data_IF_819955788589
#
_entry.id   IF_819955788589
#
_cell.length_a   1.000
_cell.length_b   1.000
_cell.length_c   1.000
_cell.angle_alpha   90.00
_cell.angle_beta   90.00
_cell.angle_gamma   90.00
#
_symmetry.space_group_name_H-M   'P 1'
#
loop_
_entity.id
_entity.type
_entity.pdbx_description
1 polymer ?
#
# COMPACT_ATOMS: atom_id res chain seq x y z
N UNK A 1 19.19 -21.28 -56.76
CA UNK A 1 18.78 -21.66 -55.29
C UNK A 1 19.74 -20.73 -54.70
N UNK A 2 18.53 -19.66 -53.93
CA UNK A 2 18.09 -18.98 -52.67
C UNK A 2 18.37 -19.40 -51.95
N UNK A 3 19.12 -19.33 -50.59
CA UNK A 3 18.74 -19.61 -49.49
C UNK A 3 18.78 -18.86 -48.35
N UNK A 4 17.44 -18.11 -48.34
CA UNK A 4 17.34 -17.28 -47.01
C UNK A 4 17.41 -17.22 -45.97
N UNK A 5 18.40 -17.39 -45.12
CA UNK A 5 18.32 -17.64 -43.44
C UNK A 5 18.02 -16.41 -42.95
N UNK A 6 17.02 -16.71 -41.39
CA UNK A 6 16.21 -15.92 -40.83
C UNK A 6 17.09 -15.62 -39.81
N UNK A 7 17.03 -14.69 -39.19
CA UNK A 7 17.95 -14.13 -37.87
C UNK A 7 17.27 -15.02 -37.08
N UNK A 8 18.38 -15.08 -35.90
CA UNK A 8 17.96 -15.94 -34.64
C UNK A 8 16.95 -14.99 -33.84
N UNK A 9 16.05 -14.79 -32.80
CA UNK A 9 15.14 -14.25 -32.19
C UNK A 9 16.51 -13.84 -31.01
N UNK A 10 16.75 -12.53 -30.52
CA UNK A 10 17.54 -12.60 -29.24
C UNK A 10 16.46 -12.64 -28.23
N UNK A 11 16.36 -13.47 -27.18
CA UNK A 11 15.51 -13.53 -25.83
C UNK A 11 15.57 -12.12 -24.92
N UNK A 12 14.53 -11.53 -25.12
CA UNK A 12 14.97 -10.37 -23.69
C UNK A 12 15.79 -11.20 -22.87
N UNK A 13 16.35 -9.98 -22.13
CA UNK A 13 16.91 -10.78 -20.89
C UNK A 13 16.02 -10.08 -19.62
N UNK A 14 15.65 -11.06 -19.11
CA UNK A 14 14.27 -10.71 -17.53
C UNK A 14 15.31 -9.98 -16.74
N UNK A 15 14.89 -8.78 -16.95
CA UNK A 15 15.34 -8.15 -15.06
C UNK A 15 15.09 -8.74 -14.12
N UNK A 16 15.84 -9.62 -13.53
CA UNK A 16 15.62 -9.96 -12.23
C UNK A 16 15.26 -8.93 -11.41
N UNK A 17 14.38 -8.82 -10.89
CA UNK A 17 14.00 -7.70 -9.79
C UNK A 17 14.80 -7.99 -9.13
N UNK A 18 15.34 -7.12 -8.21
CA UNK A 18 16.59 -6.78 -6.93
C UNK A 18 15.34 -7.01 -5.89
N UNK A 19 15.61 -8.12 -5.02
CA UNK A 19 14.51 -8.65 -4.25
C UNK A 19 14.73 -7.03 -2.85
N UNK A 20 13.83 -6.06 -3.03
CA UNK A 20 14.08 -4.96 -2.17
C UNK A 20 13.60 -5.77 -0.69
N UNK A 21 13.36 -4.42 0.32
CA UNK A 21 13.29 -5.50 1.83
C UNK A 21 11.86 -5.23 1.33
N UNK A 22 11.42 -6.34 1.73
CA UNK A 22 10.48 -7.48 1.76
C UNK A 22 9.17 -6.76 2.78
N UNK A 23 8.07 -6.28 2.42
CA UNK A 23 7.28 -5.67 3.30
C UNK A 23 6.12 -7.10 4.07
N UNK A 24 6.29 -8.14 3.78
CA UNK A 24 5.78 -9.08 4.22
C UNK A 24 6.51 -9.31 5.81
N UNK A 25 5.88 -9.49 6.70
CA UNK A 25 5.80 -10.38 8.10
C UNK A 25 5.83 -11.76 7.54
N UNK A 26 6.53 -12.69 8.43
CA UNK A 26 6.51 -13.81 8.59
C UNK A 26 5.30 -14.45 9.30
N UNK A 27 4.66 -15.84 8.85
CA UNK A 27 3.08 -15.80 9.48
C UNK A 27 3.52 -16.80 10.58
N UNK A 28 4.92 -17.22 11.17
CA UNK A 28 5.35 -17.44 12.43
C UNK A 28 5.44 -16.72 13.00
N UNK A 29 5.34 -15.27 13.09
CA UNK A 29 5.81 -14.51 13.54
C UNK A 29 4.96 -14.01 14.76
N UNK A 30 4.65 -14.09 16.18
CA UNK A 30 4.01 -13.59 17.31
C UNK A 30 3.64 -12.57 16.91
N UNK A 31 2.14 -11.90 16.27
CA UNK A 31 1.54 -10.72 16.38
C UNK A 31 0.15 -11.28 16.36
N UNK A 32 -0.46 -11.33 17.42
CA UNK A 32 -2.11 -11.49 17.92
C UNK A 32 -2.49 -10.54 17.22
N UNK A 33 -3.74 -11.12 16.77
CA UNK A 33 -4.70 -9.97 16.23
C UNK A 33 -6.03 -10.24 17.02
N UNK A 34 -6.74 -9.69 18.10
CA UNK A 34 -7.72 -9.68 18.90
C UNK A 34 -9.24 -10.14 18.05
N UNK A 35 -10.37 -10.35 18.77
CA UNK A 35 -11.24 -10.11 17.98
C UNK A 35 -11.64 -8.31 18.26
N UNK A 36 -12.37 -7.60 17.02
CA UNK A 36 -12.21 -6.55 16.60
C UNK A 36 -13.94 -6.55 16.69
N UNK A 37 -14.73 -5.12 17.55
CA UNK A 37 -15.92 -4.64 17.82
C UNK A 37 -15.87 -4.55 16.05
N UNK A 38 -17.31 -4.57 15.49
CA UNK A 38 -17.66 -4.71 14.23
C UNK A 38 -17.88 -3.30 13.65
N UNK A 39 -17.91 -2.18 14.96
CA UNK A 39 -18.06 -0.62 14.11
C UNK A 39 -16.91 -0.48 14.21
N UNK A 40 -15.59 -1.05 14.30
CA UNK A 40 -14.41 -0.58 13.59
C UNK A 40 -14.24 -0.84 12.60
N UNK A 41 -13.71 0.12 11.65
CA UNK A 41 -13.79 -0.35 9.88
C UNK A 41 -12.28 -0.91 10.05
N UNK A 42 -11.40 -0.75 10.10
CA UNK A 42 -10.46 -1.47 10.24
C UNK A 42 -9.32 -1.84 11.38
N UNK A 43 -8.67 -2.82 11.47
CA UNK A 43 -7.57 -3.86 12.64
C UNK A 43 -6.64 -4.02 12.52
N UNK A 44 -5.66 -3.53 12.87
CA UNK A 44 -4.48 -4.10 12.35
C UNK A 44 -3.78 -4.42 13.97
N UNK A 45 -2.51 -5.01 14.39
CA UNK A 45 -1.77 -5.09 15.36
C UNK A 45 -1.40 -4.03 16.23
N UNK A 46 -1.68 -3.68 17.35
CA UNK A 46 -0.80 -2.71 18.18
C UNK A 46 0.70 -3.04 18.35
N UNK A 47 0.87 -3.79 17.71
CA UNK A 47 2.71 -4.51 18.05
C UNK A 47 3.43 -3.49 17.05
N UNK A 48 4.27 -2.91 17.91
CA UNK A 48 5.82 -2.14 17.21
C UNK A 48 6.62 -3.36 16.62
N UNK A 49 6.71 -4.56 16.93
CA UNK A 49 7.94 -5.13 16.80
C UNK A 49 8.51 -5.51 15.17
N UNK A 50 7.81 -4.51 14.35
CA UNK A 50 8.28 -4.90 12.89
C UNK A 50 8.99 -3.47 12.22
N UNK A 51 9.77 -2.91 12.69
CA UNK A 51 9.80 -1.67 12.31
C UNK A 51 10.64 -1.81 11.27
N UNK A 52 10.17 -0.52 10.37
CA UNK A 52 10.72 0.04 9.07
C UNK A 52 10.95 1.31 8.96
N UNK A 53 12.42 1.67 8.67
CA UNK A 53 12.60 2.79 8.51
C UNK A 53 12.50 3.32 6.94
N UNK A 54 11.55 4.49 6.96
CA UNK A 54 11.14 5.30 5.72
C UNK A 54 12.00 5.27 4.67
N UNK A 55 13.54 5.64 4.82
CA UNK A 55 14.69 6.47 4.05
C UNK A 55 15.06 4.51 3.29
N UNK A 56 15.18 3.90 4.00
CA UNK A 56 16.10 2.83 4.23
C UNK A 56 14.96 1.41 3.13
N UNK A 57 13.52 2.09 3.34
CA UNK A 57 12.33 1.40 2.59
C UNK A 57 12.30 1.65 0.86
N UNK A 58 12.17 3.36 1.13
CA UNK A 58 12.32 3.37 -0.24
C UNK A 58 13.92 3.09 -1.10
N UNK A 59 15.20 3.58 -0.74
CA UNK A 59 15.82 3.14 -1.39
C UNK A 59 16.30 2.18 -1.42
N UNK A 60 15.86 0.65 -0.88
CA UNK A 60 15.30 -0.67 -0.96
C UNK A 60 15.20 -1.22 -2.21
N UNK A 61 14.08 -0.34 -2.62
CA UNK A 61 13.21 -0.71 -3.67
C UNK A 61 13.09 0.39 -4.86
N UNK A 62 14.01 1.28 -5.04
CA UNK A 62 14.21 2.21 -5.87
C UNK A 62 14.20 1.75 -7.45
N UNK A 63 13.60 2.10 -8.13
CA UNK A 63 13.00 1.61 -9.27
C UNK A 63 11.68 1.31 -9.68
N UNK A 64 10.97 1.05 -8.07
CA UNK A 64 9.69 0.62 -8.07
C UNK A 64 8.85 1.97 -8.40
N UNK A 65 7.80 1.83 -9.38
CA UNK A 65 6.94 2.87 -9.45
C UNK A 65 5.95 3.19 -8.02
N UNK A 66 5.90 2.50 -7.26
CA UNK A 66 4.85 2.50 -5.85
C UNK A 66 5.69 3.41 -5.01
N UNK A 67 7.04 3.16 -5.05
CA UNK A 67 8.01 4.00 -3.89
C UNK A 67 8.62 5.54 -3.99
N UNK A 68 7.91 5.66 -5.71
CA UNK A 68 8.15 6.86 -6.09
C UNK A 68 7.44 8.30 -5.96
N UNK A 69 8.30 9.38 -4.96
CA UNK A 69 7.43 10.52 -4.16
C UNK A 69 6.75 9.86 -3.13
N UNK A 70 7.33 8.70 -2.61
CA UNK A 70 6.49 7.93 -1.72
C UNK A 70 6.34 8.78 -0.15
N UNK A 71 7.81 8.97 0.28
CA UNK A 71 7.39 10.40 1.27
C UNK A 71 6.90 11.24 1.40
N UNK A 72 6.85 11.90 -0.05
CA UNK A 72 5.90 13.35 0.02
C UNK A 72 4.50 13.08 0.08
N UNK A 73 4.05 11.73 -1.23
CA UNK A 73 3.14 11.40 -0.62
C UNK A 73 2.30 10.18 0.34
N UNK A 74 3.30 10.65 1.43
CA UNK A 74 2.76 9.99 2.57
C UNK A 74 2.39 10.92 3.50
N UNK A 75 3.37 12.31 3.76
CA UNK A 75 3.17 13.40 4.56
C UNK A 75 1.96 13.90 3.74
N UNK A 76 1.23 13.93 2.68
CA UNK A 76 0.43 14.65 1.94
C UNK A 76 -0.95 14.38 2.64
N UNK A 77 -0.96 12.64 2.82
CA UNK A 77 -2.17 11.41 2.86
C UNK A 77 -2.25 11.94 4.30
N UNK A 78 -0.76 11.73 5.51
CA UNK A 78 -1.07 11.72 7.15
C UNK A 78 -2.02 13.00 7.15
N UNK A 79 -1.43 14.49 5.90
CA UNK A 79 -1.94 15.93 6.64
C UNK A 79 -3.43 15.73 5.99
N UNK A 80 -3.73 14.94 5.54
CA UNK A 80 -5.49 15.43 4.90
C UNK A 80 -6.13 14.33 5.78
N UNK A 81 -5.76 13.46 6.48
CA UNK A 81 -6.53 12.73 7.42
C UNK A 81 -6.24 13.52 8.30
N UNK A 82 -5.66 13.98 9.13
CA UNK A 82 -5.51 14.93 10.32
C UNK A 82 -6.34 16.26 9.96
N UNK A 83 -6.18 17.28 9.19
CA UNK A 83 -7.18 18.08 8.54
C UNK A 83 -8.78 17.81 8.50
N UNK A 84 -8.84 16.46 7.80
CA UNK A 84 -10.38 16.14 7.52
C UNK A 84 -10.40 14.29 7.65
N UNK A 85 -10.48 14.47 8.92
CA UNK A 85 -11.08 12.79 9.07
C UNK A 85 -11.86 12.31 8.81
N UNK A 86 -13.13 12.66 7.61
CA UNK A 86 -13.94 12.16 6.80
C UNK A 86 -13.43 11.92 5.62
N UNK A 87 -12.59 12.50 5.22
CA UNK A 87 -11.84 12.56 3.53
C UNK A 87 -11.44 11.08 3.61
N UNK A 88 -11.92 10.80 1.82
CA UNK A 88 -11.57 9.61 2.12
C UNK A 88 -10.67 9.40 0.34
N UNK A 89 -10.05 10.12 0.25
CA UNK A 89 -8.50 10.29 -0.63
C UNK A 89 -8.86 11.27 -1.93
N UNK A 90 -8.11 12.69 -2.72
CA UNK A 90 -8.22 12.98 -3.42
C UNK A 90 -6.74 13.58 -3.88
N UNK A 91 -6.39 14.41 -5.10
CA UNK A 91 -4.88 14.47 -5.13
C UNK A 91 -4.53 15.96 -4.54
N UNK A 92 -4.68 15.87 -2.90
CA UNK A 92 -4.88 17.55 -2.38
C UNK A 92 -3.00 16.98 -2.36
N UNK A 93 -1.96 18.12 -3.09
CA UNK A 93 -1.23 18.53 -2.89
C UNK A 93 -0.85 19.87 -2.08
N UNK A 94 -0.44 19.26 -0.55
CA UNK A 94 -0.20 20.05 0.29
C UNK A 94 1.40 21.22 0.11
N UNK A 95 1.14 22.30 0.69
CA UNK A 95 2.78 23.16 0.18
C UNK A 95 3.60 22.54 1.05
N UNK A 96 5.06 22.81 0.84
CA UNK A 96 6.12 22.26 1.72
C UNK A 96 5.85 22.87 3.11
N UNK A 97 5.71 24.25 2.89
CA UNK A 97 5.49 24.39 4.53
C UNK A 97 4.55 24.10 5.22
N UNK A 98 3.64 23.14 4.79
CA UNK A 98 2.33 22.45 5.37
C UNK A 98 2.96 21.26 6.03
N UNK A 99 3.54 20.66 5.40
CA UNK A 99 4.54 18.89 5.06
C UNK A 99 5.04 19.55 5.94
N UNK A 100 6.26 20.05 6.54
CA UNK A 100 6.60 20.67 7.96
C UNK A 100 6.30 20.48 9.26
N UNK A 101 4.97 20.61 8.80
CA UNK A 101 4.01 20.78 10.08
C UNK A 101 4.37 19.15 10.61
N UNK A 102 4.11 18.04 9.84
CA UNK A 102 4.09 16.95 10.30
C UNK A 102 5.59 16.07 10.85
N UNK A 103 5.27 15.52 12.01
CA UNK A 103 6.88 14.66 12.43
C UNK A 103 6.49 13.24 12.47
N UNK A 104 6.80 12.60 11.73
CA UNK A 104 6.88 10.87 12.17
C UNK A 104 8.13 10.55 12.83
N UNK A 105 7.45 10.32 13.90
CA UNK A 105 8.79 9.31 15.46
C UNK A 105 9.60 8.95 14.83
N UNK A 106 10.53 8.57 14.60
CA UNK A 106 11.86 7.73 14.39
C UNK A 106 11.55 7.52 12.52
N UNK A 107 11.05 7.99 12.08
CA UNK A 107 11.25 8.11 10.66
C UNK A 107 10.77 6.69 10.13
N UNK A 108 9.78 5.90 11.07
CA UNK A 108 9.41 4.47 11.18
C UNK A 108 7.63 4.40 10.67
N UNK A 109 7.77 3.04 10.13
CA UNK A 109 6.41 2.68 10.52
C UNK A 109 6.37 1.16 10.63
N UNK A 110 5.59 0.29 10.85
CA UNK A 110 5.63 -1.02 11.29
C UNK A 110 4.48 -1.27 10.47
N UNK A 111 5.73 -2.67 10.32
CA UNK A 111 4.84 -3.94 9.11
C UNK A 111 4.48 -5.31 9.96
N UNK A 112 3.10 -5.45 9.58
CA UNK A 112 1.91 -5.94 10.19
C UNK A 112 1.08 -7.27 9.44
N UNK A 113 1.41 -8.80 9.96
CA UNK A 113 1.14 -9.48 9.37
C UNK A 113 -0.43 -9.83 8.35
N UNK A 114 -1.50 -9.12 9.18
CA UNK A 114 -1.94 -9.02 8.22
C UNK A 114 -3.30 -7.64 8.69
N UNK A 115 -4.09 -7.36 7.89
CA UNK A 115 -4.86 -6.27 8.06
C UNK A 115 -6.59 -6.82 7.87
N UNK A 116 -7.07 -6.63 9.30
CA UNK A 116 -8.77 -6.95 8.79
C UNK A 116 -9.59 -5.66 8.69
N UNK A 117 -10.65 -5.81 7.60
CA UNK A 117 -11.29 -4.44 6.95
C UNK A 117 -12.72 -5.10 7.58
N UNK A 118 -13.57 -4.35 8.38
CA UNK A 118 -14.85 -4.64 8.85
C UNK A 118 -16.05 -3.69 7.84
N UNK A 119 -16.99 -4.40 6.76
CA UNK A 119 -17.63 -3.77 6.00
C UNK A 119 -19.12 -4.55 6.69
N UNK A 120 -20.17 -3.81 5.78
CA UNK A 120 -21.74 -4.29 5.82
C UNK A 120 -22.25 -4.04 4.84
N UNK A 121 -22.33 -5.54 4.39
CA UNK A 121 -23.25 -5.90 3.58
C UNK A 121 -24.56 -5.49 3.06
N UNK A 122 -25.01 -5.36 1.40
CA UNK A 122 -26.21 -4.99 1.35
C UNK A 122 -27.64 -5.45 1.97
N UNK A 123 -27.30 -6.40 3.13
CA UNK A 123 -28.26 -7.12 3.57
C UNK A 123 -27.88 -6.60 4.68
N UNK A 124 -27.62 -5.77 5.12
CA UNK A 124 -27.26 -5.31 6.53
C UNK A 124 -26.38 -6.50 7.37
N UNK A 125 -25.85 -7.37 6.57
CA UNK A 125 -25.01 -8.43 7.38
C UNK A 125 -23.53 -7.76 7.97
N UNK A 126 -22.52 -8.21 8.91
CA UNK A 126 -21.57 -7.58 9.21
C UNK A 126 -20.38 -8.39 8.27
N UNK A 127 -19.61 -8.26 7.47
CA UNK A 127 -18.44 -8.94 6.90
C UNK A 127 -17.14 -8.68 7.67
N UNK A 128 -15.98 -9.39 7.57
CA UNK A 128 -14.74 -8.66 7.68
C UNK A 128 -13.77 -9.84 6.76
N UNK A 129 -13.19 -9.00 6.09
CA UNK A 129 -11.96 -9.42 4.95
C UNK A 129 -10.53 -9.37 5.86
N UNK A 130 -9.85 -10.47 5.77
CA UNK A 130 -8.61 -10.26 6.04
C UNK A 130 -7.32 -10.33 4.86
N UNK A 131 -6.60 -8.88 4.75
CA UNK A 131 -5.99 -9.05 3.88
C UNK A 131 -4.58 -9.40 4.26
N UNK A 132 -3.51 -9.92 3.84
CA UNK A 132 -2.15 -10.05 3.97
C UNK A 132 -1.66 -9.61 2.45
N UNK A 133 -0.26 -9.64 2.63
CA UNK A 133 0.65 -9.15 1.51
C UNK A 133 0.92 -10.45 0.85
N UNK A 134 1.01 -11.80 1.39
CA UNK A 134 1.15 -13.32 0.76
C UNK A 134 -0.33 -13.58 0.12
N UNK A 135 -1.56 -13.52 0.85
CA UNK A 135 -2.71 -13.89 0.73
C UNK A 135 -3.97 -12.90 0.36
N UNK A 136 -4.62 -12.40 -1.08
CA UNK A 136 -4.87 -11.02 -1.08
C UNK A 136 -3.99 -10.09 -0.69
N UNK A 137 -3.21 -9.91 -1.54
CA UNK A 137 -2.41 -8.30 -1.91
C UNK A 137 -2.70 -7.54 -2.42
N UNK A 138 -4.12 -7.75 -3.57
CA UNK A 138 -4.45 -6.82 -4.51
C UNK A 138 -5.89 -6.47 -3.74
N UNK A 139 -6.24 -5.27 -3.68
CA UNK A 139 -7.06 -4.13 -3.32
C UNK A 139 -7.76 -3.50 -3.88
N UNK A 140 -8.61 -3.77 -4.73
CA UNK A 140 -9.98 -3.31 -5.51
C UNK A 140 -10.34 -1.85 -4.59
N UNK A 141 -10.32 -0.42 -5.30
CA UNK A 141 -10.78 0.62 -4.50
C UNK A 141 -11.91 1.21 -5.73
N UNK A 142 -12.82 1.61 -5.38
CA UNK A 142 -13.57 2.74 -5.97
C UNK A 142 -13.46 3.66 -6.94
N UNK A 143 -13.34 3.88 -7.96
CA UNK A 143 -12.77 4.48 -9.05
C UNK A 143 -13.17 6.49 -9.07
N UNK A 144 -12.26 7.43 -9.14
CA UNK A 144 -12.70 7.93 -8.42
C UNK A 144 -13.77 9.07 -9.06
N UNK A 145 -14.48 9.80 -9.13
CA UNK A 145 -15.41 9.94 -9.41
C UNK A 145 -15.51 11.14 -10.50
N UNK A 146 -14.31 11.95 -10.35
CA UNK A 146 -13.93 12.64 -11.34
C UNK A 146 -12.75 12.35 -12.80
N UNK A 147 -13.00 11.20 -12.68
CA UNK A 147 -12.55 10.46 -13.52
C UNK A 147 -13.14 10.46 -15.37
N UNK A 148 -12.68 11.11 -16.19
CA UNK A 148 -13.87 11.30 -17.26
C UNK A 148 -13.78 9.56 -18.14
N UNK A 149 -12.96 8.73 -17.94
CA UNK A 149 -13.11 7.69 -18.52
C UNK A 149 -14.10 6.46 -17.32
N UNK A 150 -14.67 7.09 -15.96
CA UNK A 150 -15.38 6.28 -15.26
C UNK A 150 -16.56 5.95 -15.86
N UNK A 151 -16.76 4.22 -15.90
CA UNK A 151 -17.75 4.01 -16.35
C UNK A 151 -18.66 4.34 -15.05
N UNK A 152 -20.29 4.45 -15.44
CA UNK A 152 -21.17 4.34 -14.56
C UNK A 152 -21.59 3.08 -14.45
N UNK A 153 -21.05 1.91 -13.46
CA UNK A 153 -21.30 0.94 -13.28
C UNK A 153 -20.96 -0.32 -14.50
#
# INVERSE_FOLDING_TARGET
>A
MATTQTPSATKPLRHRRRKGLTATVMFYENEPLPPTPPESHHHISPSCNFPVHIQTFILANDGDPAVQDFYTKLQDHLLGRVLHPNWSGGPNKFSETECANILILNDRFYRHKVMRVNYTSYDVWRGQDSINSRNHADIMTLAPEDDPSSHPF
#
